data_IF_093841178389
#
_entry.id   IF_093841178389
#
_cell.length_a   1.000
_cell.length_b   1.000
_cell.length_c   1.000
_cell.angle_alpha   90.00
_cell.angle_beta   90.00
_cell.angle_gamma   90.00
#
_symmetry.space_group_name_H-M   'P 1'
#
loop_
_entity.id
_entity.type
_entity.pdbx_description
1 polymer ?
#
# COMPACT_ATOMS: atom_id res chain seq x y z
N UNK A 1 39.52 54.25 32.61
CA UNK A 1 38.21 54.40 31.47
C UNK A 1 38.12 53.32 30.38
N UNK A 2 39.28 52.51 29.73
CA UNK A 2 39.81 51.90 29.12
C UNK A 2 39.12 50.19 29.84
N UNK A 3 39.27 49.75 31.34
CA UNK A 3 38.86 48.94 31.70
C UNK A 3 37.28 48.09 31.77
N UNK A 4 36.25 49.30 32.52
CA UNK A 4 34.68 49.63 32.28
C UNK A 4 34.36 48.81 30.57
N UNK A 5 34.79 49.55 29.52
CA UNK A 5 34.57 49.53 28.43
C UNK A 5 35.41 47.73 28.14
N UNK A 6 36.27 47.43 28.39
CA UNK A 6 36.50 45.89 28.04
C UNK A 6 35.50 45.02 28.86
N UNK A 7 35.03 45.51 30.06
CA UNK A 7 33.94 44.24 30.88
C UNK A 7 32.84 44.19 29.83
N UNK A 8 32.17 45.81 29.80
CA UNK A 8 31.16 45.81 29.33
C UNK A 8 30.92 45.36 27.73
N UNK A 9 32.08 45.28 26.95
CA UNK A 9 32.25 44.19 25.77
C UNK A 9 32.03 43.11 26.21
N UNK A 10 32.53 42.12 27.45
CA UNK A 10 32.70 40.95 27.39
C UNK A 10 31.01 40.82 28.12
N UNK A 11 30.78 41.20 28.85
CA UNK A 11 28.98 41.26 29.02
C UNK A 11 28.15 41.33 28.02
N UNK A 12 28.19 42.31 27.04
CA UNK A 12 27.02 42.09 26.26
C UNK A 12 27.77 41.06 24.99
N UNK A 13 28.98 40.08 25.08
CA UNK A 13 29.45 39.24 23.78
C UNK A 13 28.18 38.27 24.81
N UNK A 14 28.58 38.14 26.06
CA UNK A 14 28.16 37.13 27.00
C UNK A 14 26.53 36.86 26.86
N UNK A 15 25.79 38.03 26.69
CA UNK A 15 24.18 37.79 26.29
C UNK A 15 23.98 37.79 24.86
N UNK A 16 24.74 37.96 24.42
CA UNK A 16 24.53 37.55 22.65
C UNK A 16 24.90 36.19 22.45
N UNK A 17 26.09 35.69 23.27
CA UNK A 17 25.98 34.35 23.17
C UNK A 17 25.07 33.50 23.86
N UNK A 18 24.50 33.93 25.02
CA UNK A 18 23.40 33.05 25.77
C UNK A 18 22.20 33.25 24.66
N UNK A 19 21.77 34.26 24.06
CA UNK A 19 20.47 34.83 23.06
C UNK A 19 21.00 33.47 22.29
N UNK A 20 22.06 33.40 21.45
CA UNK A 20 21.80 32.77 20.19
C UNK A 20 22.29 31.45 20.59
N UNK A 21 22.61 31.26 21.49
CA UNK A 21 22.23 29.65 22.57
C UNK A 21 20.84 29.39 22.39
N UNK A 22 19.98 30.00 23.20
CA UNK A 22 18.65 30.13 23.14
C UNK A 22 17.82 30.15 21.82
N UNK A 23 18.21 30.52 20.51
CA UNK A 23 17.48 30.73 19.24
C UNK A 23 18.36 29.49 18.69
N UNK A 24 19.61 29.01 19.24
CA UNK A 24 19.74 27.38 18.23
C UNK A 24 19.16 26.22 19.00
N UNK A 25 18.84 26.50 20.10
CA UNK A 25 18.18 25.45 20.57
C UNK A 25 16.48 25.25 20.19
N UNK A 26 15.86 26.62 20.31
CA UNK A 26 14.34 26.52 19.49
C UNK A 26 14.68 26.04 18.45
N UNK A 27 15.72 26.46 17.09
CA UNK A 27 15.65 25.88 16.36
C UNK A 27 15.92 24.28 15.69
N UNK A 28 16.65 23.81 16.88
CA UNK A 28 16.59 22.24 17.15
C UNK A 28 15.55 21.71 17.25
N UNK A 29 14.82 22.33 18.33
CA UNK A 29 13.49 21.74 18.67
C UNK A 29 12.44 21.95 17.65
N UNK A 30 12.40 23.17 16.98
CA UNK A 30 11.57 23.06 15.70
C UNK A 30 11.83 21.99 14.62
N UNK A 31 12.98 22.04 14.08
CA UNK A 31 13.40 21.03 13.05
C UNK A 31 13.43 19.33 13.38
N UNK A 32 13.58 19.17 15.25
CA UNK A 32 13.08 17.87 15.57
C UNK A 32 11.72 17.56 15.08
N UNK A 33 10.41 18.69 15.26
CA UNK A 33 9.36 18.07 15.41
C UNK A 33 9.38 18.51 13.91
N UNK A 34 9.57 18.90 12.82
CA UNK A 34 9.61 18.98 11.20
C UNK A 34 9.87 17.78 11.06
N UNK A 35 11.22 17.06 11.55
CA UNK A 35 11.25 15.85 11.08
C UNK A 35 10.10 14.79 11.55
N UNK A 36 9.81 15.02 12.70
CA UNK A 36 8.58 13.53 13.35
C UNK A 36 7.41 13.90 12.33
N UNK A 37 7.33 14.85 12.13
CA UNK A 37 5.54 15.23 11.31
C UNK A 37 5.95 15.16 9.66
N UNK A 38 7.46 14.84 9.36
CA UNK A 38 7.51 14.50 8.10
C UNK A 38 7.10 13.09 7.88
N UNK A 39 8.08 12.19 8.93
CA UNK A 39 7.85 11.06 9.32
C UNK A 39 6.49 10.26 9.48
N UNK A 40 5.74 11.17 10.38
CA UNK A 40 4.39 10.37 10.50
C UNK A 40 3.52 10.68 9.37
N UNK A 41 3.52 11.42 8.47
CA UNK A 41 3.22 11.77 7.21
C UNK A 41 2.75 10.30 6.35
N UNK A 42 1.76 9.38 6.86
CA UNK A 42 1.04 8.68 5.89
C UNK A 42 0.81 9.00 4.72
N UNK A 43 1.68 8.50 3.72
CA UNK A 43 1.33 8.47 2.18
C UNK A 43 0.25 7.18 1.70
N UNK A 44 -1.24 7.86 1.41
CA UNK A 44 -1.80 7.44 1.34
C UNK A 44 -2.51 7.22 -0.43
N UNK A 45 -2.19 5.94 -1.29
CA UNK A 45 -2.24 6.02 -2.43
C UNK A 45 -3.87 5.31 -3.00
N UNK A 46 -4.02 5.99 -3.71
CA UNK A 46 -5.59 5.26 -4.16
C UNK A 46 -5.20 4.59 -5.67
N UNK A 47 -5.39 3.07 -5.26
CA UNK A 47 -5.09 2.02 -6.80
C UNK A 47 -6.59 1.56 -7.04
N UNK A 48 -6.25 2.29 -8.34
CA UNK A 48 -7.62 2.04 -9.17
C UNK A 48 -7.76 0.78 -9.92
N UNK A 49 -7.92 0.12 -10.10
CA UNK A 49 -7.13 -1.55 -11.01
C UNK A 49 -8.02 -1.42 -12.53
N UNK A 50 -6.90 -1.60 -13.19
CA UNK A 50 -7.34 -1.37 -14.76
C UNK A 50 -9.05 -2.08 -15.63
N UNK A 51 -8.85 -3.38 -14.39
CA UNK A 51 -9.72 -4.38 -14.77
C UNK A 51 -10.99 -4.28 -13.50
N UNK A 52 -11.33 -3.59 -12.86
CA UNK A 52 -12.22 -3.38 -11.76
C UNK A 52 -12.25 -1.84 -11.68
N UNK A 53 -12.49 -0.94 -12.37
CA UNK A 53 -11.78 0.50 -12.04
C UNK A 53 -13.51 1.19 -11.07
N UNK A 54 -14.35 0.60 -10.64
CA UNK A 54 -15.60 0.96 -9.75
C UNK A 54 -14.54 0.42 -8.18
N UNK A 55 -13.68 -0.36 -8.45
CA UNK A 55 -13.09 -0.85 -6.99
C UNK A 55 -12.21 -0.10 -6.81
N UNK A 56 -12.16 0.85 -5.66
CA UNK A 56 -11.30 2.12 -5.42
C UNK A 56 -10.07 1.39 -4.33
N UNK A 57 -9.23 0.67 -4.62
CA UNK A 57 -8.04 0.34 -3.46
C UNK A 57 -7.61 1.41 -2.59
N UNK A 58 -7.78 1.94 -1.26
CA UNK A 58 -7.13 2.75 -0.51
C UNK A 58 -5.79 1.86 0.33
N UNK A 59 -4.54 2.44 -0.14
CA UNK A 59 -3.16 1.76 0.08
C UNK A 59 -2.59 2.46 1.01
N UNK A 60 -1.71 2.29 2.43
CA UNK A 60 -1.12 2.94 3.28
C UNK A 60 0.53 2.59 3.19
N UNK A 61 1.29 3.49 2.97
CA UNK A 61 2.81 3.23 2.68
C UNK A 61 2.79 1.88 4.46
N UNK A 62 2.53 1.96 5.30
CA UNK A 62 2.68 1.03 6.39
C UNK A 62 1.99 -0.62 6.15
N UNK A 63 0.88 -0.58 5.29
CA UNK A 63 -0.20 -1.53 5.17
C UNK A 63 -0.11 -2.32 3.80
N UNK A 64 0.64 -2.01 2.96
CA UNK A 64 0.60 -1.78 1.68
C UNK A 64 0.20 -3.09 0.88
N UNK A 65 0.41 -4.22 1.59
CA UNK A 65 0.87 -5.81 1.02
C UNK A 65 -0.52 -6.29 1.47
N UNK A 66 -1.12 -6.11 2.81
CA UNK A 66 -2.22 -6.63 3.27
C UNK A 66 -3.70 -6.29 2.33
N UNK A 67 -3.66 -4.71 2.29
CA UNK A 67 -4.85 -4.76 1.62
C UNK A 67 -4.68 -5.29 0.18
N UNK A 68 -3.32 -5.19 -0.72
CA UNK A 68 -3.82 -5.35 -1.85
C UNK A 68 -3.74 -6.62 -2.32
N UNK A 69 -2.83 -7.94 -1.43
CA UNK A 69 -3.31 -9.40 -1.43
C UNK A 69 -4.71 -9.29 -1.28
N UNK A 70 -5.17 -8.91 -0.21
CA UNK A 70 -6.97 -9.57 0.26
C UNK A 70 -7.78 -8.79 -1.36
N UNK A 71 -7.66 -7.53 -1.54
CA UNK A 71 -8.41 -7.34 -2.67
C UNK A 71 -8.01 -8.09 -4.19
N UNK A 72 -6.91 -8.23 -4.27
CA UNK A 72 -6.36 -9.30 -5.67
C UNK A 72 -7.25 -10.46 -5.66
N UNK A 73 -6.71 -11.26 -4.33
CA UNK A 73 -7.44 -12.49 -4.05
C UNK A 73 -9.00 -12.52 -4.22
N UNK A 74 -10.04 -11.83 -3.61
CA UNK A 74 -11.24 -11.13 -3.89
C UNK A 74 -11.30 -11.53 -5.33
N UNK A 75 -10.56 -10.70 -5.75
CA UNK A 75 -10.67 -10.12 -8.03
C UNK A 75 -10.71 -12.05 -8.23
N UNK A 76 -9.80 -12.42 -8.29
CA UNK A 76 -9.09 -13.44 -9.04
C UNK A 76 -10.53 -14.18 -8.38
N UNK A 77 -10.63 -14.79 -7.22
CA UNK A 77 -11.68 -15.96 -6.91
C UNK A 77 -12.81 -15.63 -7.12
N UNK A 78 -13.18 -14.08 -7.29
CA UNK A 78 -14.67 -14.12 -8.08
C UNK A 78 -14.18 -14.04 -9.67
N UNK A 79 -13.64 -14.22 -10.67
CA UNK A 79 -13.43 -14.29 -11.63
C UNK A 79 -13.51 -15.77 -12.20
N UNK A 80 -12.71 -16.10 -11.39
CA UNK A 80 -12.67 -17.62 -12.01
C UNK A 80 -14.21 -18.64 -11.01
N UNK A 81 -15.18 -17.96 -10.10
CA UNK A 81 -15.61 -18.89 -9.73
C UNK A 81 -16.84 -17.96 -9.78
N UNK A 82 -17.52 -16.82 -10.58
CA UNK A 82 -18.47 -16.48 -10.31
C UNK A 82 -18.70 -16.11 -12.01
N UNK A 83 -18.71 -17.18 -12.79
CA UNK A 83 -18.84 -17.70 -14.09
C UNK A 83 -19.89 -17.99 -14.94
N UNK A 84 -19.88 -17.95 -15.89
CA UNK A 84 -21.62 -18.23 -16.93
C UNK A 84 -21.32 -18.60 -18.54
N UNK A 85 -21.92 -19.54 -18.94
CA UNK A 85 -21.14 -19.97 -20.39
C UNK A 85 -20.77 -18.71 -21.52
N UNK A 86 -21.59 -17.96 -20.84
CA UNK A 86 -21.64 -16.59 -22.28
C UNK A 86 -20.07 -15.81 -21.73
N UNK A 87 -19.57 -15.89 -20.19
CA UNK A 87 -18.51 -14.91 -20.01
C UNK A 87 -17.04 -15.90 -19.62
N UNK A 88 -16.87 -16.70 -19.44
CA UNK A 88 -15.81 -17.82 -18.75
C UNK A 88 -14.74 -17.68 -19.76
N UNK A 89 -14.87 -17.22 -21.15
CA UNK A 89 -14.02 -17.36 -22.24
C UNK A 89 -12.96 -15.96 -22.01
N UNK A 90 -14.22 -14.76 -21.90
CA UNK A 90 -13.65 -13.25 -21.48
C UNK A 90 -12.70 -13.21 -20.37
N UNK A 91 -13.41 -14.16 -19.26
CA UNK A 91 -13.15 -14.17 -17.54
C UNK A 91 -11.48 -14.98 -17.94
N UNK A 92 -11.21 -15.95 -18.63
CA UNK A 92 -10.06 -17.03 -18.73
C UNK A 92 -9.08 -15.55 -19.54
N UNK A 93 -9.61 -15.18 -20.33
CA UNK A 93 -8.52 -13.93 -21.36
C UNK A 93 -7.85 -12.97 -20.26
N UNK A 94 -8.84 -12.74 -19.68
CA UNK A 94 -8.65 -11.04 -18.64
C UNK A 94 -7.67 -12.18 -17.62
N UNK A 95 -7.95 -13.27 -17.13
CA UNK A 95 -7.07 -14.03 -16.09
C UNK A 95 -5.74 -14.43 -16.72
N UNK A 96 -5.45 -14.49 -17.75
CA UNK A 96 -4.30 -14.87 -18.67
C UNK A 96 -3.26 -13.16 -18.87
N UNK A 97 -3.78 -12.68 -18.62
CA UNK A 97 -3.13 -11.75 -18.74
C UNK A 97 -2.49 -10.92 -17.41
N UNK A 98 -2.81 -11.74 -16.42
CA UNK A 98 -2.82 -10.91 -15.17
C UNK A 98 -1.61 -12.10 -14.13
N UNK A 99 -1.64 -13.93 -15.00
CA UNK A 99 -0.75 -14.82 -14.51
C UNK A 99 0.27 -15.19 -15.60
N UNK A 100 0.86 -15.76 -14.74
CA UNK A 100 2.06 -16.57 -15.72
C UNK A 100 1.68 -17.92 -16.82
N UNK A 101 2.37 -17.68 -17.60
CA UNK A 101 1.99 -18.71 -19.22
C UNK A 101 2.77 -19.86 -18.69
N UNK A 102 2.40 -20.72 -18.03
CA UNK A 102 2.27 -22.42 -17.34
C UNK A 102 1.48 -23.19 -18.04
N UNK A 103 1.78 -24.43 -18.74
CA UNK A 103 1.36 -25.36 -19.10
C UNK A 103 0.11 -26.00 -17.88
N UNK A 104 0.33 -26.24 -16.66
CA UNK A 104 -0.80 -26.66 -16.13
C UNK A 104 -1.87 -25.83 -15.91
N UNK A 105 -1.41 -24.09 -15.73
CA UNK A 105 -2.26 -23.22 -15.97
C UNK A 105 -3.48 -22.97 -17.11
N UNK A 106 -2.60 -23.06 -18.43
CA UNK A 106 -3.28 -23.32 -19.41
C UNK A 106 -4.55 -24.70 -19.69
N UNK A 107 -3.77 -25.86 -19.21
CA UNK A 107 -4.71 -27.29 -19.14
C UNK A 107 -5.84 -27.24 -18.30
N UNK A 108 -5.47 -25.93 -16.77
CA UNK A 108 -6.94 -26.29 -16.11
C UNK A 108 -7.68 -24.70 -16.63
N UNK A 109 -7.61 -23.48 -17.31
CA UNK A 109 -8.28 -22.92 -18.13
C UNK A 109 -9.35 -23.55 -19.53
N UNK A 110 -8.25 -24.78 -20.12
CA UNK A 110 -8.91 -25.27 -20.58
C UNK A 110 -10.18 -26.09 -20.48
N UNK A 111 -10.00 -27.65 -19.54
CA UNK A 111 -10.76 -27.64 -18.87
C UNK A 111 -12.12 -26.93 -18.34
N UNK A 112 -11.46 -26.04 -17.65
CA UNK A 112 -12.78 -24.90 -17.15
C UNK A 112 -13.59 -24.40 -17.79
N UNK A 113 -13.41 -24.47 -19.31
CA UNK A 113 -13.80 -23.84 -20.42
C UNK A 113 -14.82 -25.33 -20.77
N UNK A 114 -14.39 -25.86 -21.08
CA UNK A 114 -14.98 -27.03 -21.26
C UNK A 114 -16.41 -27.51 -20.74
N UNK A 115 -15.88 -27.35 -19.48
CA UNK A 115 -16.42 -27.81 -18.09
C UNK A 115 -18.04 -26.63 -18.24
N UNK A 116 -17.66 -25.17 -17.94
CA UNK A 116 -18.58 -24.25 -17.94
C UNK A 116 -19.77 -24.35 -19.03
N UNK A 117 -19.09 -24.28 -20.54
CA UNK A 117 -20.05 -24.29 -21.38
C UNK A 117 -20.42 -25.65 -21.79
N UNK A 118 -19.88 -26.69 -21.60
CA UNK A 118 -20.43 -28.11 -21.52
C UNK A 118 -21.52 -28.80 -21.21
N UNK A 119 -21.44 -27.90 -19.77
CA UNK A 119 -22.50 -28.72 -18.76
C UNK A 119 -23.73 -26.99 -18.63
N UNK A 120 -23.24 -26.13 -19.50
CA UNK A 120 -24.12 -24.57 -19.07
C UNK A 120 -24.07 -23.90 -17.90
N UNK A 121 -23.33 -24.22 -17.16
CA UNK A 121 -23.21 -23.99 -15.54
C UNK A 121 -23.08 -22.72 -15.86
N UNK A 122 -23.67 -21.67 -14.64
CA UNK A 122 -23.64 -20.54 -14.04
C UNK A 122 -23.12 -20.86 -12.80
N UNK A 123 -22.42 -19.93 -11.98
CA UNK A 123 -21.86 -20.05 -10.79
C UNK A 123 -21.70 -18.59 -10.31
N UNK A 124 -21.95 -18.47 -9.12
CA UNK A 124 -21.70 -16.63 -8.27
C UNK A 124 -20.91 -17.29 -7.11
N UNK A 125 -19.60 -16.67 -7.13
CA UNK A 125 -19.02 -17.28 -5.70
C UNK A 125 -18.93 -15.86 -4.73
N UNK A 126 -19.05 -15.90 -3.19
CA UNK A 126 -19.38 -14.80 -2.42
C UNK A 126 -18.42 -14.72 -1.31
N UNK A 127 -16.75 -14.62 -1.37
CA UNK A 127 -15.77 -14.76 -0.08
C UNK A 127 -16.50 -14.05 0.89
N UNK A 128 -17.07 -15.09 2.16
CA UNK A 128 -17.70 -14.76 3.33
C UNK A 128 -16.12 -13.69 4.54
N UNK A 129 -14.89 -14.66 4.39
CA UNK A 129 -13.77 -13.83 5.42
C UNK A 129 -12.53 -13.94 4.35
N UNK A 130 -11.85 -13.52 4.63
CA UNK A 130 -10.22 -13.44 3.63
C UNK A 130 -9.17 -12.52 4.94
N UNK A 131 -8.22 -13.42 4.68
CA UNK A 131 -7.33 -13.20 5.68
C UNK A 131 -5.85 -13.84 5.34
N UNK A 132 -5.08 -12.72 5.34
CA UNK A 132 -3.43 -13.00 4.92
C UNK A 132 -2.55 -13.87 5.61
N UNK A 133 -2.41 -14.75 5.57
CA UNK A 133 -1.79 -16.18 6.41
C UNK A 133 -0.15 -16.40 6.08
N UNK A 134 0.40 -15.68 6.71
CA UNK A 134 2.12 -15.97 6.78
C UNK A 134 2.29 -17.32 6.34
N UNK A 135 3.11 -18.11 5.68
CA UNK A 135 3.70 -19.15 5.45
C UNK A 135 4.19 -19.93 7.03
N UNK A 136 4.75 -19.11 7.75
CA UNK A 136 5.15 -19.57 9.21
C UNK A 136 3.98 -19.75 10.12
N UNK A 137 2.94 -19.65 9.73
CA UNK A 137 1.64 -19.65 10.34
C UNK A 137 0.32 -21.45 10.17
N UNK A 138 1.22 -21.85 8.99
CA UNK A 138 0.66 -22.80 8.27
C UNK A 138 1.06 -24.39 9.18
N UNK A 139 1.91 -24.34 10.05
CA UNK A 139 2.50 -25.17 10.54
C UNK A 139 2.33 -25.76 12.19
#
# INVERSE_FOLDING_TARGET
MNHLFKQNAIQELVKYNKCLLSVTILLAAANIIAIMAAITKEEKWLLIPAMEPDRKMMVSSKNYHETYLKEWAIYVTKLLFTTSSNEVERQIADMKVASSNTESLNKFFHDHLQFVKGSNVSSVFFPKKIEVINEWSIN
#
